data_IF_657715337425
#
_entry.id   IF_657715337425
#
_cell.length_a   1.000
_cell.length_b   1.000
_cell.length_c   1.000
_cell.angle_alpha   90.00
_cell.angle_beta   90.00
_cell.angle_gamma   90.00
#
_symmetry.space_group_name_H-M   'P 1'
#
loop_
_entity.id
_entity.type
_entity.pdbx_description
1 polymer ?
#
# COMPACT_ATOMS: atom_id res chain seq x y z
N UNK A 1 -46.43 10.51 -43.49
CA UNK A 1 -46.60 8.98 -42.73
C UNK A 1 -45.42 8.32 -43.71
N UNK A 2 -43.94 9.05 -43.24
CA UNK A 2 -43.36 8.42 -42.08
C UNK A 2 -42.69 7.05 -42.70
N UNK A 3 -41.26 7.29 -43.33
CA UNK A 3 -40.02 6.75 -43.18
C UNK A 3 -39.81 5.47 -41.96
N UNK A 4 -39.36 4.27 -43.00
CA UNK A 4 -38.47 3.13 -42.14
C UNK A 4 -37.23 3.19 -42.37
N UNK A 5 -36.40 3.87 -42.15
CA UNK A 5 -34.99 3.74 -42.32
C UNK A 5 -34.32 2.62 -41.55
N UNK A 6 -34.39 1.24 -42.14
CA UNK A 6 -33.23 0.24 -41.44
C UNK A 6 -31.58 0.54 -41.75
N UNK A 7 -30.87 1.05 -40.84
CA UNK A 7 -29.69 1.33 -41.25
C UNK A 7 -28.26 0.31 -40.81
N UNK A 8 -27.98 -0.49 -42.08
CA UNK A 8 -27.01 -1.24 -41.68
C UNK A 8 -26.37 -0.89 -40.90
N UNK A 9 -25.44 -1.03 -39.50
CA UNK A 9 -24.41 -0.96 -38.84
C UNK A 9 -23.38 -1.52 -39.58
N UNK A 10 -22.49 -0.53 -40.54
CA UNK A 10 -21.13 -1.32 -40.29
C UNK A 10 -20.40 -1.82 -39.44
N UNK A 11 -20.25 -3.45 -39.21
CA UNK A 11 -19.12 -3.86 -38.10
C UNK A 11 -17.95 -3.87 -39.31
N UNK A 12 -17.28 -2.58 -39.10
CA UNK A 12 -16.11 -2.30 -39.33
C UNK A 12 -14.95 -2.37 -38.10
N UNK A 13 -14.09 -3.10 -37.31
CA UNK A 13 -13.03 -2.43 -36.85
C UNK A 13 -12.68 -3.73 -36.02
N UNK A 14 -11.37 -3.91 -35.88
CA UNK A 14 -10.41 -4.46 -35.40
C UNK A 14 -10.35 -6.03 -34.91
N UNK A 15 -10.10 -6.47 -35.75
CA UNK A 15 -9.67 -7.95 -35.86
C UNK A 15 -8.21 -7.68 -36.76
N UNK A 16 -7.75 -6.95 -37.24
CA UNK A 16 -6.39 -6.73 -38.05
C UNK A 16 -5.58 -6.33 -37.56
N UNK A 17 -5.36 -6.67 -36.07
CA UNK A 17 -4.17 -5.70 -35.04
C UNK A 17 -3.34 -7.39 -34.77
N UNK A 18 -3.94 -8.61 -34.32
CA UNK A 18 -3.64 -9.56 -34.08
C UNK A 18 -2.12 -9.87 -34.51
N UNK A 19 -1.97 -10.18 -36.14
CA UNK A 19 -0.82 -10.49 -37.05
C UNK A 19 0.49 -10.01 -37.38
N UNK A 20 0.53 -8.37 -36.65
CA UNK A 20 1.54 -7.62 -37.05
C UNK A 20 2.91 -8.42 -36.58
N UNK A 21 3.69 -8.59 -37.65
CA UNK A 21 4.99 -9.04 -37.31
C UNK A 21 5.81 -7.86 -36.77
N UNK A 22 6.68 -8.31 -35.31
CA UNK A 22 7.28 -7.15 -35.10
C UNK A 22 8.31 -8.00 -34.80
N UNK A 23 9.79 -6.89 -34.70
CA UNK A 23 10.83 -6.94 -34.08
C UNK A 23 11.01 -7.07 -32.95
N UNK A 24 10.94 -8.06 -32.11
CA UNK A 24 11.31 -8.23 -30.23
C UNK A 24 12.94 -8.11 -29.96
N UNK A 25 12.84 -7.96 -28.77
CA UNK A 25 14.19 -7.83 -28.07
C UNK A 25 14.04 -8.70 -27.00
N UNK A 26 14.05 -9.57 -27.05
CA UNK A 26 13.96 -10.37 -25.34
C UNK A 26 15.09 -10.53 -24.74
N UNK A 27 15.10 -9.84 -23.63
CA UNK A 27 16.28 -9.89 -22.48
C UNK A 27 16.42 -10.90 -21.28
N UNK A 28 16.88 -11.72 -21.22
CA UNK A 28 16.87 -12.56 -20.03
C UNK A 28 17.70 -12.60 -19.17
N UNK A 29 17.50 -12.17 -17.89
CA UNK A 29 17.95 -11.96 -16.67
C UNK A 29 18.30 -12.89 -15.55
N UNK A 30 19.30 -13.48 -14.97
CA UNK A 30 19.47 -14.20 -13.70
C UNK A 30 20.51 -14.08 -13.00
N UNK A 31 20.59 -14.70 -11.72
CA UNK A 31 21.81 -14.78 -10.75
C UNK A 31 22.44 -15.79 -10.76
N UNK A 32 21.73 -17.02 -11.43
CA UNK A 32 21.97 -18.11 -12.36
C UNK A 32 22.58 -18.07 -13.51
N UNK A 33 24.42 -18.94 -13.75
CA UNK A 33 24.78 -18.58 -14.87
C UNK A 33 24.23 -19.73 -16.07
N UNK A 34 23.90 -21.16 -15.16
CA UNK A 34 23.61 -22.59 -15.11
C UNK A 34 21.76 -21.92 -16.42
N UNK A 35 20.91 -21.61 -15.10
CA UNK A 35 19.87 -20.84 -15.22
C UNK A 35 19.70 -20.62 -16.65
N UNK A 36 20.52 -19.23 -17.17
CA UNK A 36 20.41 -18.57 -18.00
C UNK A 36 20.51 -19.30 -19.77
N UNK A 37 22.06 -19.83 -19.10
CA UNK A 37 22.22 -20.61 -20.89
C UNK A 37 21.57 -21.73 -21.00
N UNK A 38 20.77 -22.29 -20.18
CA UNK A 38 19.57 -23.42 -20.38
C UNK A 38 18.50 -22.97 -20.95
N UNK A 39 18.03 -21.48 -20.44
CA UNK A 39 17.02 -20.80 -20.79
C UNK A 39 17.01 -20.27 -22.36
N UNK A 40 18.30 -19.99 -22.23
CA UNK A 40 18.94 -18.98 -23.82
C UNK A 40 18.90 -20.33 -25.15
N UNK A 41 19.29 -21.75 -24.19
CA UNK A 41 19.07 -22.72 -25.41
C UNK A 41 17.97 -23.21 -25.82
N UNK A 42 16.98 -23.22 -24.65
CA UNK A 42 15.89 -24.34 -24.61
C UNK A 42 14.79 -22.93 -25.75
N UNK A 43 14.80 -21.39 -25.47
CA UNK A 43 14.45 -20.13 -26.35
C UNK A 43 14.44 -20.56 -27.85
N UNK A 44 15.81 -20.68 -28.22
CA UNK A 44 16.07 -20.65 -29.63
C UNK A 44 16.40 -21.75 -30.40
N UNK A 45 15.55 -22.96 -29.73
CA UNK A 45 15.29 -24.41 -30.03
C UNK A 45 13.61 -24.29 -29.98
N UNK A 46 13.33 -24.16 -29.40
CA UNK A 46 11.51 -23.31 -29.23
C UNK A 46 11.51 -22.47 -30.33
N UNK A 47 11.71 -21.53 -30.41
CA UNK A 47 11.95 -20.54 -31.73
C UNK A 47 11.98 -21.10 -33.20
N UNK A 48 12.89 -22.06 -33.25
CA UNK A 48 13.13 -22.73 -34.79
C UNK A 48 12.12 -23.87 -35.21
N UNK A 49 11.63 -24.54 -34.17
CA UNK A 49 10.24 -25.37 -34.18
C UNK A 49 9.54 -24.62 -34.39
N UNK A 50 8.99 -23.55 -34.04
CA UNK A 50 8.12 -22.69 -34.70
C UNK A 50 8.79 -21.64 -35.91
N UNK A 51 9.53 -22.34 -36.54
CA UNK A 51 9.96 -21.97 -37.99
C UNK A 51 10.13 -19.92 -37.78
N UNK A 52 10.50 -19.14 -36.75
CA UNK A 52 10.92 -18.12 -36.24
C UNK A 52 12.19 -17.68 -37.07
N UNK A 53 12.47 -16.32 -37.45
CA UNK A 53 13.79 -16.11 -37.54
C UNK A 53 14.49 -15.86 -36.00
N UNK A 54 15.47 -15.73 -35.51
CA UNK A 54 16.22 -15.86 -34.04
C UNK A 54 17.69 -15.30 -34.49
N UNK A 55 17.73 -14.11 -34.11
CA UNK A 55 19.40 -13.69 -34.02
C UNK A 55 20.39 -14.18 -32.65
N UNK A 56 21.11 -14.65 -32.29
CA UNK A 56 21.01 -16.00 -30.88
C UNK A 56 21.58 -14.60 -30.11
N UNK A 57 21.68 -15.18 -29.11
CA UNK A 57 22.08 -14.72 -27.63
C UNK A 57 22.97 -13.88 -27.49
N UNK A 58 23.11 -12.26 -27.77
CA UNK A 58 24.32 -11.63 -27.08
C UNK A 58 24.30 -11.57 -25.83
N UNK A 59 25.70 -11.83 -25.39
CA UNK A 59 26.04 -11.90 -23.93
C UNK A 59 26.11 -10.18 -23.61
N UNK A 60 25.25 -9.81 -22.77
CA UNK A 60 25.96 -8.66 -22.17
C UNK A 60 26.92 -8.75 -21.01
N UNK A 61 28.10 -7.40 -20.64
CA UNK A 61 28.72 -7.69 -19.51
C UNK A 61 27.92 -8.08 -18.05
N UNK A 62 28.28 -9.30 -17.44
CA UNK A 62 27.98 -9.23 -16.02
C UNK A 62 28.18 -7.86 -14.79
N UNK A 63 26.76 -8.23 -14.31
CA UNK A 63 26.81 -6.68 -13.51
C UNK A 63 27.57 -7.33 -12.27
N UNK A 64 28.29 -6.84 -11.36
CA UNK A 64 28.85 -7.96 -10.25
C UNK A 64 28.47 -6.72 -9.11
N UNK A 65 27.44 -7.00 -8.28
CA UNK A 65 27.02 -6.08 -6.97
C UNK A 65 27.82 -6.84 -6.09
N UNK A 66 28.78 -5.90 -5.45
CA UNK A 66 29.21 -6.45 -3.70
C UNK A 66 29.03 -5.33 -2.65
N UNK A 67 28.73 -6.43 -1.27
CA UNK A 67 27.75 -5.59 -0.34
C UNK A 67 28.68 -6.08 0.54
N UNK A 68 29.16 -5.12 1.63
CA UNK A 68 30.22 -5.33 2.56
C UNK A 68 29.58 -5.13 4.01
N UNK A 69 28.80 -5.59 5.23
CA UNK A 69 28.53 -5.38 6.32
C UNK A 69 29.27 -5.49 7.52
N UNK A 70 29.60 -4.49 8.46
CA UNK A 70 30.26 -5.74 10.02
C UNK A 70 29.53 -6.23 10.78
N UNK A 71 30.63 -7.54 10.92
CA UNK A 71 29.77 -8.48 11.81
C UNK A 71 29.05 -7.59 12.87
N UNK A 72 27.78 -8.08 13.57
CA UNK A 72 27.64 -7.22 15.03
C UNK A 72 28.67 -8.17 16.33
N UNK A 73 29.40 -7.09 16.70
CA UNK A 73 30.59 -7.58 17.90
C UNK A 73 29.93 -7.92 18.96
N UNK A 74 29.19 -9.50 18.89
CA UNK A 74 29.20 -9.41 20.45
C UNK A 74 30.58 -10.55 21.24
N UNK A 75 30.70 -9.39 22.19
CA UNK A 75 31.84 -9.79 23.12
C UNK A 75 33.52 -9.90 22.38
N UNK A 76 34.56 -8.63 23.09
CA UNK A 76 35.79 -8.42 22.90
C UNK A 76 36.50 -8.89 21.75
N UNK A 77 35.30 -8.85 20.62
CA UNK A 77 35.69 -9.71 19.06
C UNK A 77 36.42 -8.40 18.17
N UNK A 78 37.53 -8.77 17.32
CA UNK A 78 38.09 -7.63 16.22
C UNK A 78 37.22 -7.78 14.78
N UNK A 79 37.32 -6.51 14.65
CA UNK A 79 36.57 -5.61 13.35
C UNK A 79 36.53 -6.81 12.01
N UNK A 80 35.45 -7.81 12.83
CA UNK A 80 35.20 -8.66 10.92
C UNK A 80 34.05 -8.28 10.33
N UNK A 81 34.52 -8.92 8.93
CA UNK A 81 33.01 -8.00 7.80
C UNK A 81 32.69 -9.69 6.99
N UNK A 82 31.48 -9.00 7.03
CA UNK A 82 30.94 -10.36 5.66
C UNK A 82 30.86 -9.46 4.37
N UNK A 83 31.45 -10.27 3.20
CA UNK A 83 31.58 -9.79 1.87
C UNK A 83 30.58 -10.39 1.44
N UNK A 84 29.71 -10.30 0.73
CA UNK A 84 28.39 -10.97 -0.24
C UNK A 84 28.84 -10.10 -1.61
N UNK A 85 28.50 -11.21 -2.49
CA UNK A 85 28.77 -10.78 -4.17
C UNK A 85 27.82 -11.61 -4.64
N UNK A 86 26.93 -11.01 -5.59
CA UNK A 86 25.55 -11.20 -6.38
C UNK A 86 26.30 -11.13 -8.12
N UNK A 87 25.92 -11.66 -8.81
CA UNK A 87 26.67 -11.98 -10.35
C UNK A 87 25.42 -11.62 -10.80
N UNK A 88 25.14 -10.78 -11.67
CA UNK A 88 23.59 -10.08 -12.43
C UNK A 88 24.31 -10.44 -14.00
N UNK A 89 23.44 -11.91 -14.89
CA UNK A 89 23.97 -12.29 -15.92
C UNK A 89 22.67 -11.99 -17.21
N UNK A 90 23.28 -11.22 -17.93
CA UNK A 90 22.08 -10.90 -18.95
C UNK A 90 22.43 -11.37 -20.22
N UNK A 91 21.21 -11.65 -21.12
CA UNK A 91 21.57 -12.44 -22.06
C UNK A 91 20.33 -11.45 -23.00
N UNK A 92 20.64 -11.38 -23.98
CA UNK A 92 19.33 -10.81 -25.48
C UNK A 92 19.17 -11.22 -26.74
N UNK A 93 18.07 -12.05 -26.54
CA UNK A 93 18.04 -12.78 -28.14
C UNK A 93 17.17 -11.43 -28.97
N UNK A 94 17.17 -11.49 -30.21
CA UNK A 94 16.26 -10.78 -31.11
C UNK A 94 15.42 -11.79 -31.86
N UNK A 95 13.75 -11.86 -32.09
CA UNK A 95 13.03 -12.45 -32.67
C UNK A 95 12.14 -11.09 -33.84
N UNK A 96 11.86 -12.09 -34.65
CA UNK A 96 10.90 -11.38 -35.92
C UNK A 96 9.45 -12.68 -35.56
N UNK A 97 8.51 -12.18 -34.84
CA UNK A 97 7.52 -13.03 -34.75
C UNK A 97 6.33 -11.85 -33.81
N UNK A 98 5.17 -12.34 -33.80
CA UNK A 98 3.98 -11.72 -33.08
C UNK A 98 3.91 -11.53 -31.58
N UNK A 99 3.94 -11.19 -31.13
CA UNK A 99 3.67 -10.94 -29.28
C UNK A 99 3.44 -12.38 -28.81
N UNK A 100 2.07 -12.67 -28.92
CA UNK A 100 1.77 -13.80 -28.72
C UNK A 100 2.70 -15.00 -28.97
N UNK A 101 3.10 -15.10 -29.91
CA UNK A 101 4.00 -16.48 -30.04
C UNK A 101 4.77 -16.83 -29.28
N UNK A 102 5.14 -15.48 -29.02
CA UNK A 102 6.44 -14.79 -28.17
C UNK A 102 6.21 -15.77 -26.58
N UNK A 103 5.34 -14.87 -26.51
CA UNK A 103 4.58 -15.69 -24.59
C UNK A 103 4.59 -17.16 -24.91
N UNK A 104 3.89 -17.42 -25.55
CA UNK A 104 3.93 -19.19 -25.39
C UNK A 104 5.00 -19.70 -25.39
N UNK A 105 6.28 -19.45 -26.29
CA UNK A 105 7.30 -20.14 -26.56
C UNK A 105 8.28 -19.73 -24.77
N UNK A 106 7.81 -18.33 -24.31
CA UNK A 106 8.47 -18.06 -22.82
C UNK A 106 7.95 -18.93 -21.82
N UNK A 107 6.57 -19.08 -22.42
CA UNK A 107 6.03 -19.70 -20.62
C UNK A 107 6.21 -21.29 -20.24
N UNK A 108 7.09 -22.11 -21.41
CA UNK A 108 7.19 -23.63 -21.50
C UNK A 108 8.84 -23.36 -21.19
N UNK A 109 9.45 -23.06 -21.44
CA UNK A 109 11.13 -23.17 -21.74
C UNK A 109 11.98 -22.17 -20.18
N UNK A 110 11.20 -21.91 -19.32
CA UNK A 110 12.15 -21.07 -18.33
C UNK A 110 12.09 -21.99 -16.97
N UNK A 111 13.26 -21.87 -16.21
CA UNK A 111 13.43 -22.39 -15.14
C UNK A 111 13.28 -21.42 -14.48
N UNK A 112 12.65 -21.89 -13.05
CA UNK A 112 12.93 -21.08 -11.81
C UNK A 112 13.91 -20.00 -11.38
N UNK A 113 13.54 -18.78 -11.48
CA UNK A 113 14.56 -17.96 -11.26
C UNK A 113 15.65 -16.85 -12.72
N UNK A 114 15.01 -17.34 -13.83
CA UNK A 114 15.19 -16.14 -14.77
C UNK A 114 13.93 -15.19 -15.21
N UNK A 115 14.15 -14.22 -14.96
CA UNK A 115 13.40 -13.26 -15.26
C UNK A 115 13.50 -12.63 -16.92
N UNK A 116 12.43 -12.24 -17.58
CA UNK A 116 12.04 -11.69 -19.13
C UNK A 116 12.19 -10.77 -19.49
N UNK A 117 12.22 -9.97 -20.59
CA UNK A 117 11.65 -8.28 -20.39
C UNK A 117 12.12 -8.25 -22.42
N UNK A 118 10.32 -8.24 -22.70
CA UNK A 118 10.48 -8.23 -24.31
C UNK A 118 10.08 -6.82 -24.37
N UNK A 119 10.86 -6.07 -25.48
CA UNK A 119 10.90 -4.75 -26.75
C UNK A 119 10.80 -4.66 -27.70
N UNK A 120 9.94 -4.98 -28.32
CA UNK A 120 8.83 -4.24 -29.51
C UNK A 120 9.73 -3.14 -30.30
N UNK A 121 10.27 -3.04 -30.88
CA UNK A 121 11.40 -1.75 -31.91
C UNK A 121 9.94 -1.93 -33.06
N UNK A 122 9.47 -1.08 -33.24
CA UNK A 122 8.58 -1.07 -34.51
C UNK A 122 7.41 0.09 -34.53
N UNK A 123 6.84 0.40 -33.41
CA UNK A 123 5.71 1.28 -33.37
C UNK A 123 6.28 3.21 -32.56
N UNK A 124 6.51 4.16 -33.90
CA UNK A 124 5.99 5.47 -33.34
C UNK A 124 5.00 6.21 -32.55
N UNK A 125 4.55 5.33 -31.80
CA UNK A 125 3.54 5.59 -30.44
C UNK A 125 4.70 5.38 -29.34
N UNK A 126 4.72 6.28 -28.18
CA UNK A 126 5.11 6.36 -26.91
C UNK A 126 5.52 4.73 -26.88
N UNK A 127 6.64 4.48 -26.07
CA UNK A 127 7.23 3.54 -25.68
C UNK A 127 6.24 2.76 -24.95
N UNK A 128 5.02 1.96 -25.13
CA UNK A 128 4.46 1.00 -24.79
C UNK A 128 5.19 -0.22 -24.74
N UNK A 129 6.23 -0.54 -23.51
CA UNK A 129 6.89 -1.87 -23.28
C UNK A 129 5.58 -2.92 -23.35
N UNK A 130 6.16 -3.38 -24.52
CA UNK A 130 5.07 -4.78 -24.47
C UNK A 130 5.56 -6.00 -23.52
N UNK A 131 4.75 -5.40 -22.17
CA UNK A 131 4.75 -6.17 -20.79
C UNK A 131 3.53 -6.43 -20.53
N UNK A 132 2.95 -7.67 -21.77
CA UNK A 132 1.93 -8.38 -21.34
C UNK A 132 2.07 -9.68 -20.89
N UNK A 133 3.13 -10.07 -20.10
CA UNK A 133 2.86 -10.09 -18.51
C UNK A 133 1.95 -9.51 -17.90
N UNK A 134 0.88 -9.87 -18.05
CA UNK A 134 -0.22 -9.42 -17.24
C UNK A 134 0.13 -9.79 -15.31
N UNK A 135 0.73 -8.46 -15.20
CA UNK A 135 0.92 -8.82 -14.02
C UNK A 135 -0.33 -8.52 -13.12
N UNK A 136 -1.27 -9.91 -13.23
CA UNK A 136 -2.66 -9.65 -12.54
C UNK A 136 -2.54 -9.18 -11.18
N UNK A 137 -3.22 -7.83 -11.07
CA UNK A 137 -3.01 -7.14 -9.88
C UNK A 137 -4.30 -7.33 -9.07
N UNK A 138 -4.75 -8.03 -7.90
CA UNK A 138 -5.22 -8.55 -7.34
C UNK A 138 -5.86 -7.26 -6.29
N UNK A 139 -6.87 -6.14 -6.36
CA UNK A 139 -7.02 -5.61 -5.53
C UNK A 139 -8.20 -6.26 -4.32
N UNK A 140 -7.92 -6.08 -2.82
CA UNK A 140 -8.42 -6.88 -1.96
C UNK A 140 -8.41 -5.74 -0.68
N UNK A 141 -9.54 -6.01 0.01
CA UNK A 141 -8.87 -5.93 1.74
C UNK A 141 -7.83 -6.11 1.98
N UNK A 142 -7.06 -5.16 3.56
CA UNK A 142 -6.20 -5.89 4.18
C UNK A 142 -6.89 -6.61 4.93
N UNK A 143 -5.68 -7.57 5.37
CA UNK A 143 -5.90 -8.59 6.75
C UNK A 143 -4.89 -8.22 7.40
N UNK A 144 -5.10 -8.80 8.75
CA UNK A 144 -3.70 -8.80 9.75
C UNK A 144 -2.38 -9.54 9.48
N UNK A 145 -2.66 -10.46 8.33
CA UNK A 145 -0.91 -10.97 7.68
C UNK A 145 -0.32 -10.01 6.37
N UNK A 146 -1.19 -9.31 6.50
CA UNK A 146 -0.55 -8.11 5.53
C UNK A 146 0.19 -6.59 6.13
N UNK A 147 -0.40 -7.04 7.29
CA UNK A 147 0.39 -5.43 7.90
C UNK A 147 1.65 -5.57 7.97
N UNK A 148 2.41 -6.53 7.88
CA UNK A 148 4.06 -6.31 7.81
C UNK A 148 4.42 -5.76 6.55
N UNK A 149 3.29 -6.86 5.53
CA UNK A 149 3.85 -6.08 3.60
C UNK A 149 3.83 -4.46 3.67
N UNK A 150 2.78 -3.97 3.77
CA UNK A 150 2.08 -2.72 4.10
C UNK A 150 3.78 -1.83 4.76
N UNK A 151 3.63 -2.04 5.81
CA UNK A 151 4.94 -1.56 6.17
C UNK A 151 5.91 -1.63 5.91
N UNK A 152 6.88 -2.63 4.96
CA UNK A 152 7.48 -2.85 4.03
C UNK A 152 7.36 -1.79 2.96
N UNK A 153 6.35 -1.99 2.29
CA UNK A 153 5.72 -0.80 1.07
C UNK A 153 5.83 0.36 1.37
N UNK A 154 5.70 0.97 2.61
CA UNK A 154 5.44 2.44 3.13
C UNK A 154 7.11 2.42 3.46
N UNK A 155 7.96 1.74 3.92
CA UNK A 155 9.23 1.82 4.08
C UNK A 155 9.78 2.52 2.92
N UNK A 156 9.73 1.57 1.64
CA UNK A 156 10.25 1.79 0.50
C UNK A 156 9.77 3.48 -0.30
N UNK A 157 8.68 3.32 0.34
CA UNK A 157 7.71 4.77 -0.82
C UNK A 157 7.57 6.43 0.11
N UNK A 158 7.71 5.88 1.35
CA UNK A 158 7.75 7.01 2.27
C UNK A 158 8.08 7.52 3.34
N UNK A 159 8.60 8.67 3.26
CA UNK A 159 9.51 9.12 4.47
C UNK A 159 9.22 8.82 5.82
N UNK A 160 7.82 8.98 6.18
CA UNK A 160 6.97 9.04 7.02
C UNK A 160 6.33 7.78 7.27
N UNK A 161 7.02 7.64 8.54
CA UNK A 161 6.98 5.76 8.86
C UNK A 161 6.38 5.57 9.98
N UNK A 162 5.78 4.72 10.22
CA UNK A 162 4.35 4.63 11.78
C UNK A 162 5.32 3.23 12.16
N UNK A 163 5.13 3.24 13.42
CA UNK A 163 5.31 1.64 14.25
C UNK A 163 4.00 0.69 14.00
N UNK A 164 4.33 -0.62 13.82
CA UNK A 164 3.29 -1.75 13.84
C UNK A 164 2.32 -1.05 15.13
N UNK A 165 2.18 -0.72 16.15
CA UNK A 165 1.15 -0.35 16.72
C UNK A 165 -0.48 0.50 15.92
N UNK A 166 0.78 1.23 15.30
CA UNK A 166 -0.48 2.38 14.24
C UNK A 166 -1.18 2.21 13.51
N UNK A 167 0.10 0.77 12.05
CA UNK A 167 -0.79 0.06 11.71
C UNK A 167 -1.95 -1.23 12.25
N UNK A 168 -1.54 -1.20 13.79
CA UNK A 168 -2.49 -2.61 14.13
C UNK A 168 -4.31 -1.33 14.72
N UNK A 169 -3.82 -0.31 15.08
CA UNK A 169 -4.95 0.48 15.45
C UNK A 169 -5.90 0.68 13.94
N UNK A 170 -5.20 1.16 13.02
CA UNK A 170 -5.99 1.65 11.68
C UNK A 170 -7.24 0.30 11.10
N UNK A 171 -6.38 -0.93 11.26
CA UNK A 171 -6.76 -2.55 11.07
C UNK A 171 -8.20 -3.11 11.99
N UNK A 172 -7.81 -2.37 13.27
CA UNK A 172 -8.53 -3.07 14.25
C UNK A 172 -9.63 -2.05 14.56
N UNK A 173 -9.49 -0.75 14.25
CA UNK A 173 -10.94 0.14 14.25
C UNK A 173 -11.11 0.43 13.03
N UNK A 174 -10.56 0.18 12.11
CA UNK A 174 -11.54 0.20 10.42
C UNK A 174 -11.25 -0.55 9.55
N UNK A 175 -11.08 -1.95 10.21
CA UNK A 175 -10.78 -2.91 8.69
C UNK A 175 -11.43 -2.62 7.86
N UNK A 176 -12.59 -2.01 7.44
CA UNK A 176 -13.47 -1.62 5.96
C UNK A 176 -12.50 -0.70 5.07
N UNK A 177 -11.49 -0.23 5.86
CA UNK A 177 -10.84 0.95 5.10
C UNK A 177 -9.62 1.17 4.34
N UNK A 178 -9.01 -0.58 5.00
CA UNK A 178 -7.37 -0.77 4.56
C UNK A 178 -7.53 -1.77 3.34
N UNK A 179 -7.22 -1.19 2.14
CA UNK A 179 -7.32 -1.78 1.17
C UNK A 179 -5.71 -2.42 0.52
N UNK A 180 -5.49 -3.32 -0.38
CA UNK A 180 -3.98 -3.40 -0.97
C UNK A 180 -4.58 -3.65 -2.06
N UNK A 181 -3.56 -3.85 -2.74
CA UNK A 181 -3.10 -4.28 -4.51
C UNK A 181 -2.02 -5.18 -4.26
N UNK A 182 -1.91 -6.69 -4.54
CA UNK A 182 -0.99 -7.71 -4.41
C UNK A 182 -1.33 -7.91 -6.19
N UNK A 183 0.70 -8.30 -6.41
CA UNK A 183 0.85 -9.35 -7.67
C UNK A 183 0.30 -10.61 -7.43
N UNK A 184 0.15 -11.35 -8.72
CA UNK A 184 0.11 -12.86 -8.66
C UNK A 184 0.80 -13.33 -7.96
N UNK A 185 1.82 -13.39 -7.32
CA UNK A 185 2.82 -14.12 -6.13
C UNK A 185 2.39 -13.81 -5.16
N UNK A 186 1.47 -12.75 -4.75
CA UNK A 186 1.03 -12.23 -3.16
C UNK A 186 1.76 -11.09 -3.01
N UNK A 187 2.82 -11.03 -3.45
CA UNK A 187 3.68 -9.47 -2.97
C UNK A 187 2.64 -8.36 -2.73
N UNK A 188 2.81 -7.70 -2.03
CA UNK A 188 1.81 -6.09 -2.08
C UNK A 188 2.71 -5.21 -2.33
N UNK A 189 1.87 -4.93 -3.94
CA UNK A 189 2.33 -3.57 -4.54
C UNK A 189 2.24 -2.54 -4.53
N UNK A 190 0.82 -2.24 -3.36
CA UNK A 190 0.39 -0.49 -3.05
C UNK A 190 -0.51 -1.10 -2.55
N UNK A 191 -0.80 -0.15 -1.30
CA UNK A 191 -2.07 -0.15 -0.20
C UNK A 191 -2.14 1.59 -0.26
N UNK A 192 -3.47 1.38 0.60
CA UNK A 192 -4.38 2.43 1.06
C UNK A 192 -4.69 2.37 2.53
N UNK A 193 -4.19 3.31 3.49
CA UNK A 193 -4.47 3.17 4.49
C UNK A 193 -5.56 4.51 5.28
N UNK A 194 -6.80 4.38 5.90
CA UNK A 194 -7.07 5.46 6.05
C UNK A 194 -8.02 4.99 7.55
N UNK A 195 -8.11 6.30 7.87
CA UNK A 195 -8.88 6.09 9.42
C UNK A 195 -10.42 7.13 9.41
N UNK A 196 -11.49 7.35 9.91
CA UNK A 196 -12.10 8.23 10.56
C UNK A 196 -11.82 9.52 11.19
N UNK A 197 -11.97 10.62 11.24
CA UNK A 197 -11.75 11.98 11.86
C UNK A 197 -12.74 11.36 12.89
N UNK A 198 -11.63 12.26 14.19
CA UNK A 198 -12.90 12.27 15.24
C UNK A 198 -13.44 13.33 15.79
N UNK A 199 -12.73 14.88 15.12
CA UNK A 199 -13.01 15.90 15.81
C UNK A 199 -14.16 16.53 14.02
N UNK A 200 -14.43 15.78 13.17
CA UNK A 200 -15.43 16.18 11.92
C UNK A 200 -16.36 15.30 11.91
N UNK A 201 -17.88 15.58 12.22
CA UNK A 201 -19.25 14.38 11.95
C UNK A 201 -18.82 13.75 10.39
N UNK A 202 -18.69 12.92 10.10
CA UNK A 202 -18.55 11.81 8.95
C UNK A 202 -17.55 12.10 7.93
N UNK A 203 -16.75 12.65 8.36
CA UNK A 203 -15.38 12.59 7.64
C UNK A 203 -14.44 11.56 7.78
N UNK A 204 -13.61 11.18 6.15
CA UNK A 204 -12.57 10.19 6.46
C UNK A 204 -11.41 11.07 6.08
N UNK A 205 -10.26 10.57 6.93
CA UNK A 205 -9.16 11.06 6.80
C UNK A 205 -8.09 9.36 6.00
N UNK A 206 -7.32 10.16 5.02
CA UNK A 206 -6.32 8.84 3.96
C UNK A 206 -5.19 9.14 4.82
N UNK A 207 -5.28 8.28 5.92
CA UNK A 207 -3.59 8.12 6.34
C UNK A 207 -2.33 8.19 5.28
N UNK A 208 -2.47 7.20 5.00
CA UNK A 208 -1.21 6.80 3.98
C UNK A 208 -1.54 5.89 2.42
N UNK A 209 -0.76 6.26 1.29
CA UNK A 209 -0.85 5.79 -0.11
C UNK A 209 0.56 5.66 -0.34
N UNK A 210 0.57 4.09 -0.44
CA UNK A 210 1.98 3.70 -1.20
C UNK A 210 1.75 3.06 -2.32
N UNK A 211 2.54 3.63 -3.73
CA UNK A 211 2.78 2.30 -4.63
C UNK A 211 4.30 1.99 -4.72
N UNK A 212 4.75 0.83 -4.93
CA UNK A 212 6.05 0.25 -5.31
C UNK A 212 6.34 1.51 -6.60
N UNK A 213 7.42 1.33 -7.04
CA UNK A 213 7.64 2.58 -7.96
C UNK A 213 7.91 1.53 -9.50
N UNK A 214 8.13 0.27 -9.53
CA UNK A 214 7.90 -0.95 -10.21
C UNK A 214 6.49 -1.02 -10.91
N UNK A 215 5.56 -0.49 -10.31
CA UNK A 215 4.30 -0.76 -10.30
C UNK A 215 3.53 0.67 -10.51
N UNK A 216 4.03 1.85 -10.34
CA UNK A 216 3.74 3.16 -10.61
C UNK A 216 3.06 2.84 -12.24
N UNK A 217 2.38 4.64 -12.48
CA UNK A 217 1.45 4.33 -14.06
C UNK A 217 0.64 3.19 -14.37
N UNK A 218 0.29 2.19 -13.51
CA UNK A 218 -0.55 1.62 -13.99
C UNK A 218 -1.84 1.91 -13.66
N UNK A 219 -2.24 2.86 -12.81
CA UNK A 219 -3.48 3.38 -12.20
C UNK A 219 -3.89 2.75 -11.13
N UNK A 220 -2.93 1.90 -9.71
CA UNK A 220 -3.31 1.20 -8.79
C UNK A 220 -3.71 1.89 -7.63
N UNK A 221 -2.99 3.06 -7.76
CA UNK A 221 -2.75 3.95 -6.59
C UNK A 221 -5.01 4.53 -6.80
N UNK A 222 -5.10 5.16 -7.79
CA UNK A 222 -6.67 5.74 -8.15
C UNK A 222 -7.29 4.24 -8.06
N UNK A 223 -7.25 3.09 -7.90
CA UNK A 223 -7.85 1.93 -7.63
C UNK A 223 -8.10 1.36 -6.37
N UNK A 224 -6.74 1.45 -5.44
CA UNK A 224 -6.99 1.21 -4.27
C UNK A 224 -7.70 2.75 -3.26
N UNK A 225 -7.25 3.55 -3.74
CA UNK A 225 -8.06 5.14 -3.19
C UNK A 225 -9.26 4.78 -3.01
N UNK A 226 -10.11 4.71 -4.72
CA UNK A 226 -11.70 4.40 -4.65
C UNK A 226 -11.92 3.36 -4.23
N UNK A 227 -11.70 2.72 -3.73
CA UNK A 227 -11.84 1.26 -3.03
C UNK A 227 -12.16 1.64 -1.54
N UNK A 228 -11.15 2.34 -0.64
CA UNK A 228 -11.63 2.98 0.19
C UNK A 228 -12.44 4.38 0.36
N UNK A 229 -12.35 4.79 -0.37
CA UNK A 229 -13.72 5.77 -0.56
C UNK A 229 -14.99 5.52 -0.33
N UNK A 230 -14.97 3.86 -1.39
CA UNK A 230 -16.34 3.65 -1.51
C UNK A 230 -16.50 2.85 0.21
N UNK A 231 -16.02 2.25 0.50
CA UNK A 231 -15.77 1.92 2.19
C UNK A 231 -16.47 2.85 2.76
N UNK A 232 -15.82 4.31 2.68
CA UNK A 232 -16.06 5.62 3.63
C UNK A 232 -17.92 5.63 3.42
N UNK A 233 -17.92 6.02 2.34
CA UNK A 233 -19.73 6.32 1.98
C UNK A 233 -20.71 5.19 2.44
N UNK A 234 -19.80 4.20 1.90
CA UNK A 234 -21.15 3.08 1.37
C UNK A 234 -21.67 2.71 3.53
N UNK A 235 -20.07 2.31 3.79
CA UNK A 235 -19.85 1.62 5.17
C UNK A 235 -20.25 3.24 6.53
N UNK A 236 -19.44 3.91 6.52
CA UNK A 236 -19.53 4.78 7.87
C UNK A 236 -20.49 6.28 7.24
N UNK A 237 -21.00 6.33 6.30
CA UNK A 237 -21.84 7.62 5.59
C UNK A 237 -20.87 8.70 5.93
N UNK A 238 -19.71 8.87 5.05
CA UNK A 238 -18.64 10.16 5.12
C UNK A 238 -18.98 10.73 3.89
N UNK A 239 -19.12 12.24 4.55
CA UNK A 239 -19.32 12.96 3.24
C UNK A 239 -18.58 13.70 2.76
N UNK A 240 -17.31 14.07 3.57
CA UNK A 240 -16.38 13.95 2.75
C UNK A 240 -14.56 13.18 3.05
N UNK A 241 -13.58 13.00 2.76
CA UNK A 241 -12.24 12.61 2.64
C UNK A 241 -11.37 13.58 2.99
N UNK A 242 -10.47 14.24 4.08
CA UNK A 242 -9.16 14.46 4.01
C UNK A 242 -7.75 13.51 3.56
N UNK A 243 -6.81 14.61 3.36
CA UNK A 243 -5.11 14.38 3.10
C UNK A 243 -4.66 15.18 3.21
N UNK A 244 -3.30 14.52 3.55
CA UNK A 244 -2.04 15.92 3.13
C UNK A 244 -0.92 15.52 2.30
N UNK A 245 -0.68 16.55 1.93
CA UNK A 245 0.25 16.00 0.54
C UNK A 245 1.11 16.98 0.90
N UNK A 246 2.72 16.75 0.43
CA UNK A 246 3.74 17.70 0.14
C UNK A 246 3.78 18.23 -0.89
N UNK A 247 4.46 20.01 -0.51
CA UNK A 247 3.89 20.95 -1.90
C UNK A 247 5.15 20.20 -2.97
N UNK A 248 6.17 19.83 -2.66
CA UNK A 248 6.94 19.17 -3.79
C UNK A 248 6.49 17.77 -4.00
N UNK A 249 5.39 17.55 -3.98
CA UNK A 249 5.43 15.95 -4.65
C UNK A 249 3.88 15.95 -5.72
N UNK A 250 4.58 16.93 -6.69
CA UNK A 250 3.74 17.16 -7.73
C UNK A 250 2.80 16.08 -8.34
N UNK A 251 3.14 14.97 -8.77
CA UNK A 251 2.66 13.43 -8.68
C UNK A 251 1.45 12.92 -7.92
N UNK A 252 1.84 12.94 -6.65
CA UNK A 252 0.65 12.86 -5.92
C UNK A 252 -0.45 13.80 -6.17
N UNK A 253 -0.03 15.32 -5.99
CA UNK A 253 -0.79 16.52 -5.89
C UNK A 253 -1.48 16.52 -7.34
N UNK A 254 -1.09 16.49 -8.30
CA UNK A 254 -1.84 16.31 -9.98
C UNK A 254 -3.04 14.71 -9.98
N UNK A 255 -2.45 13.76 -9.12
CA UNK A 255 -2.89 12.53 -9.08
C UNK A 255 -4.36 12.80 -8.30
N UNK A 256 -4.18 13.54 -6.85
CA UNK A 256 -5.92 14.15 -6.30
C UNK A 256 -6.27 14.95 -7.14
N UNK A 257 -5.32 15.77 -7.36
CA UNK A 257 -6.72 16.76 -8.18
C UNK A 257 -7.50 16.51 -9.19
N UNK A 258 -6.47 16.30 -10.22
CA UNK A 258 -7.10 15.66 -11.51
C UNK A 258 -7.48 14.17 -11.42
N UNK A 259 -7.41 13.15 -11.19
CA UNK A 259 -7.70 12.16 -10.70
C UNK A 259 -8.98 11.78 -9.86
N UNK A 260 -8.88 11.98 -8.53
CA UNK A 260 -9.71 12.21 -7.84
C UNK A 260 -10.50 12.69 -7.16
N UNK A 261 -10.72 14.00 -8.08
CA UNK A 261 -10.97 15.44 -7.90
C UNK A 261 -11.12 16.28 -6.40
N UNK A 262 -10.07 16.13 -5.88
CA UNK A 262 -9.70 16.99 -4.55
C UNK A 262 -8.96 18.27 -4.82
N UNK A 263 -9.70 19.09 -4.10
CA UNK A 263 -9.72 20.23 -3.77
C UNK A 263 -8.71 20.84 -2.74
N UNK A 264 -8.25 21.73 -2.68
CA UNK A 264 -7.21 22.25 -1.47
C UNK A 264 -8.40 23.06 -0.78
N UNK A 265 -7.93 22.83 0.44
CA UNK A 265 -8.63 23.72 1.70
C UNK A 265 -8.06 24.53 2.20
N UNK A 266 -6.81 23.75 2.60
CA UNK A 266 -5.76 24.99 3.29
C UNK A 266 -4.47 24.48 2.99
N UNK A 267 -3.42 25.03 3.28
CA UNK A 267 -2.30 25.22 3.56
C UNK A 267 -1.85 25.45 4.70
N UNK A 268 -1.08 23.94 5.21
CA UNK A 268 -0.47 23.91 6.48
C UNK A 268 1.39 24.20 6.62
N UNK A 269 1.77 24.88 7.47
CA UNK A 269 3.07 25.42 6.88
C UNK A 269 3.45 24.48 8.08
N UNK A 270 5.28 24.52 7.62
CA UNK A 270 6.27 23.21 8.41
C UNK A 270 5.11 21.96 8.97
N UNK A 271 4.46 21.70 8.47
CA UNK A 271 3.89 20.62 9.34
C UNK A 271 4.67 19.17 9.07
N UNK A 272 5.68 18.87 7.69
CA UNK A 272 6.50 17.85 8.09
C UNK A 272 7.40 17.75 8.84
N UNK A 273 8.52 16.23 9.20
CA UNK A 273 9.53 16.66 10.09
C UNK A 273 10.85 17.48 9.86
N UNK A 274 10.88 17.77 8.16
CA UNK A 274 11.77 18.50 7.49
C UNK A 274 11.33 19.91 7.29
N UNK A 275 10.06 20.45 7.63
CA UNK A 275 9.48 21.63 7.50
C UNK A 275 8.93 21.93 6.75
N UNK A 276 8.92 21.09 5.97
CA UNK A 276 8.21 21.29 4.48
C UNK A 276 6.58 21.48 4.86
N UNK A 277 6.28 22.59 4.37
CA UNK A 277 4.48 22.85 4.06
C UNK A 277 3.94 21.81 3.32
N UNK A 278 2.25 21.88 3.74
CA UNK A 278 1.64 20.28 3.06
C UNK A 278 0.40 21.29 3.08
N UNK A 279 -0.39 20.83 1.65
CA UNK A 279 -1.48 20.92 0.92
C UNK A 279 -2.81 20.20 1.51
N UNK A 280 -3.78 20.53 2.69
CA UNK A 280 -4.20 20.12 3.49
C UNK A 280 -5.42 20.21 1.65
N UNK A 281 -5.96 18.55 1.89
CA UNK A 281 -6.86 18.69 0.47
C UNK A 281 -7.77 17.83 0.99
N UNK A 282 -9.38 18.22 0.14
CA UNK A 282 -10.34 17.58 0.39
C UNK A 282 -11.05 17.24 -0.85
N UNK A 283 -11.95 16.17 -0.23
CA UNK A 283 -12.84 15.22 -1.61
C UNK A 283 -14.33 15.38 -0.50
N UNK A 284 -15.28 15.93 -1.39
CA UNK A 284 -16.86 15.51 -1.05
C UNK A 284 -17.12 14.58 -1.97
N UNK A 285 -17.97 13.72 -1.27
CA UNK A 285 -18.36 12.40 -2.24
C UNK A 285 -19.61 12.96 -2.66
N UNK A 286 -19.60 12.35 -4.50
CA UNK A 286 -21.21 12.85 -4.89
C UNK A 286 -22.57 11.71 -4.50
N UNK A 287 -23.30 12.45 -3.77
CA UNK A 287 -24.46 11.80 -2.76
C UNK A 287 -24.56 12.55 -1.77
N UNK A 288 -23.60 13.32 -1.35
CA UNK A 288 -23.71 13.83 -0.05
C UNK A 288 -24.19 15.48 -0.23
N UNK A 289 -25.51 15.65 -0.99
CA UNK A 289 -26.03 16.86 -1.00
C UNK A 289 -26.13 17.71 -0.02
N UNK A 290 -25.35 18.29 0.04
CA UNK A 290 -24.92 19.64 1.25
C UNK A 290 -25.73 20.37 0.39
N UNK A 291 -26.62 21.27 1.12
CA UNK A 291 -27.27 22.61 0.27
C UNK A 291 -25.85 23.66 -0.30
N UNK A 292 -26.22 23.90 -1.15
CA UNK A 292 -25.41 24.99 -1.44
C UNK A 292 -24.72 26.07 -0.73
N UNK A 293 -23.20 25.65 -0.75
CA UNK A 293 -22.17 27.12 -0.72
C UNK A 293 -22.37 27.42 -1.34
N UNK A 294 -23.11 28.60 -1.90
CA UNK A 294 -23.00 29.76 -2.67
C UNK A 294 -22.05 30.62 -1.65
N UNK A 295 -20.72 30.47 -2.79
CA UNK A 295 -19.74 31.52 -2.06
C UNK A 295 -20.50 33.10 -2.81
N UNK A 296 -20.31 33.61 -1.42
CA UNK A 296 -20.33 35.08 -2.22
C UNK A 296 -20.01 36.55 -0.72
N UNK A 297 -18.57 36.93 -0.57
CA UNK A 297 -18.60 37.96 0.23
C UNK A 297 -18.14 37.79 1.76
N UNK A 298 -17.31 38.76 1.74
CA UNK A 298 -16.75 39.43 2.79
C UNK A 298 -17.68 40.26 3.51
N UNK A 299 -18.47 40.20 5.02
CA UNK A 299 -19.41 41.00 5.53
C UNK A 299 -18.94 40.30 6.78
N UNK A 300 -18.73 41.15 7.63
CA UNK A 300 -18.10 41.30 9.48
C UNK A 300 -19.08 40.17 9.72
N UNK A 301 -18.60 38.93 10.78
CA UNK A 301 -19.26 38.41 11.45
C UNK A 301 -19.84 39.34 12.62
N UNK A 302 -21.14 38.81 12.83
CA UNK A 302 -21.56 39.75 13.98
C UNK A 302 -20.87 39.01 15.12
N UNK A 303 -20.56 39.76 16.77
CA UNK A 303 -20.56 38.85 17.95
C UNK A 303 -21.60 38.29 18.36
N UNK A 304 -21.71 37.09 18.22
CA UNK A 304 -22.41 36.52 19.28
C UNK A 304 -22.43 36.73 21.19
N UNK A 305 -23.51 37.90 21.01
CA UNK A 305 -23.42 38.27 22.63
C UNK A 305 -24.35 37.38 23.12
N UNK A 306 -24.23 36.57 24.38
CA UNK A 306 -25.06 35.87 25.06
C UNK A 306 -26.09 36.48 25.81
N UNK A 307 -27.57 36.37 25.62
CA UNK A 307 -28.87 36.84 26.15
C UNK A 307 -28.55 37.14 27.78
N UNK A 308 -28.86 38.27 28.29
CA UNK A 308 -28.63 38.39 29.71
C UNK A 308 -29.23 37.37 30.44
N UNK A 309 -30.10 36.51 30.40
CA UNK A 309 -30.76 35.73 31.40
C UNK A 309 -30.41 34.02 30.92
N UNK A 310 -29.37 33.94 30.44
CA UNK A 310 -29.23 32.28 30.10
C UNK A 310 -28.66 32.01 31.49
N UNK A 311 -29.36 31.56 32.21
CA UNK A 311 -28.17 31.06 33.26
C UNK A 311 -28.18 29.43 32.87
N UNK A 312 -26.97 29.04 32.90
CA UNK A 312 -26.95 27.53 32.91
C UNK A 312 -26.98 26.73 34.32
N UNK A 313 -27.57 26.23 34.47
CA UNK A 313 -28.05 25.55 35.74
C UNK A 313 -27.45 24.12 35.55
N UNK A 314 -25.99 24.40 36.18
CA UNK A 314 -24.97 23.11 37.01
C UNK A 314 -25.99 22.61 38.10
N UNK A 315 -26.50 21.61 38.36
CA UNK A 315 -26.91 21.30 39.68
C UNK A 315 -25.51 20.70 40.24
N UNK A 316 -24.58 21.63 41.10
CA UNK A 316 -23.94 21.31 41.76
C UNK A 316 -23.97 20.55 43.24
N UNK A 317 -24.47 19.66 42.99
CA UNK A 317 -24.52 18.46 44.26
C UNK A 317 -23.33 17.37 44.15
N UNK A 318 -22.49 17.56 44.36
CA UNK A 318 -20.98 16.93 44.61
C UNK A 318 -21.98 15.47 45.51
N UNK A 319 -22.11 14.27 44.55
CA UNK A 319 -22.17 13.13 45.72
C UNK A 319 -21.22 12.88 46.99
N UNK A 320 -22.02 12.87 47.79
CA UNK A 320 -21.03 12.83 49.37
C UNK A 320 -20.18 11.34 49.32
N UNK A 321 -19.25 11.05 49.30
CA UNK A 321 -18.13 10.21 49.59
C UNK A 321 -18.61 9.39 51.09
N UNK A 322 -19.43 8.11 51.14
CA UNK A 322 -20.07 7.87 52.88
C UNK A 322 -18.81 7.47 52.85
N UNK A 323 -17.94 6.82 52.95
CA UNK A 323 -16.52 6.57 53.29
C UNK A 323 -14.94 6.88 52.88
N UNK A 324 -14.59 7.89 53.46
CA UNK A 324 -13.00 7.72 53.34
C UNK A 324 -12.27 6.44 54.42
N UNK A 325 -11.86 5.39 53.65
CA UNK A 325 -10.80 5.42 54.66
C UNK A 325 -9.35 5.77 54.98
N UNK A 326 -9.14 6.31 56.13
CA UNK A 326 -7.77 6.78 56.30
C UNK A 326 -6.51 6.17 56.20
N UNK A 327 -5.61 5.47 54.99
CA UNK A 327 -4.73 4.82 54.67
C UNK A 327 -3.77 5.92 54.37
N UNK A 328 -2.56 5.35 54.37
CA UNK A 328 -1.29 6.55 54.29
C UNK A 328 -1.13 5.69 52.50
N UNK A 329 -0.91 7.08 51.62
CA UNK A 329 -1.42 6.54 50.12
C UNK A 329 -0.11 5.21 49.94
N UNK A 330 1.20 5.34 50.84
CA UNK A 330 2.51 4.40 50.15
C UNK A 330 1.85 3.17 50.82
N UNK A 331 0.97 2.65 51.68
CA UNK A 331 0.68 1.10 52.02
C UNK A 331 -0.29 0.68 50.98
N UNK A 332 -0.89 1.70 49.58
CA UNK A 332 -1.53 0.65 48.44
C UNK A 332 -0.17 0.57 47.48
N UNK A 333 0.46 1.52 47.70
CA UNK A 333 1.88 1.13 46.92
C UNK A 333 2.30 -0.48 47.02
N UNK A 334 2.62 -0.13 48.38
CA UNK A 334 3.40 -1.39 48.71
C UNK A 334 2.52 -2.77 48.72
N UNK A 335 0.81 -2.74 48.96
CA UNK A 335 0.22 -3.95 48.78
C UNK A 335 0.16 -4.39 47.30
N UNK A 336 0.08 -3.52 46.32
CA UNK A 336 -0.26 -3.36 44.78
C UNK A 336 1.27 -3.87 44.34
N UNK A 337 2.51 -3.51 45.09
CA UNK A 337 3.59 -4.23 43.99
C UNK A 337 3.77 -5.45 44.75
N UNK A 338 3.28 -6.10 46.28
CA UNK A 338 3.40 -7.24 46.64
C UNK A 338 3.06 -8.23 46.09
N UNK A 339 1.42 -7.63 45.60
CA UNK A 339 0.40 -8.74 45.01
C UNK A 339 1.00 -9.40 43.27
N UNK A 340 1.53 -7.64 42.47
CA UNK A 340 2.04 -8.09 41.69
C UNK A 340 2.96 -8.99 41.27
N UNK A 341 3.91 -8.82 42.20
CA UNK A 341 5.20 -9.88 42.70
C UNK A 341 5.11 -11.02 42.93
N UNK A 342 3.94 -11.69 43.68
CA UNK A 342 3.82 -12.86 43.99
C UNK A 342 2.37 -13.46 42.78
N UNK A 343 1.66 -13.00 42.65
CA UNK A 343 1.12 -13.33 41.16
C UNK A 343 2.03 -13.49 39.76
N UNK A 344 2.95 -12.83 39.69
CA UNK A 344 4.46 -13.07 38.54
C UNK A 344 4.84 -14.63 38.99
N UNK A 345 5.43 -14.20 40.59
CA UNK A 345 6.18 -15.76 40.24
C UNK A 345 5.40 -16.57 41.04
N UNK A 346 4.04 -16.79 41.18
CA UNK A 346 3.55 -18.05 40.59
C UNK A 346 2.81 -18.53 39.10
N UNK A 347 2.63 -17.17 38.65
CA UNK A 347 2.36 -17.55 36.86
C UNK A 347 3.80 -18.20 36.49
N UNK A 348 5.08 -17.86 36.55
CA UNK A 348 6.45 -18.10 35.99
C UNK A 348 6.35 -19.45 36.94
N UNK A 349 6.36 -19.91 37.25
CA UNK A 349 6.64 -21.39 38.24
C UNK A 349 5.46 -22.28 37.79
N UNK A 350 4.41 -21.99 38.05
CA UNK A 350 3.35 -23.09 37.59
C UNK A 350 3.09 -23.03 35.87
N UNK A 351 3.40 -22.31 35.27
CA UNK A 351 3.04 -21.99 33.69
C UNK A 351 4.20 -22.24 32.97
N UNK A 352 5.13 -21.66 33.09
CA UNK A 352 6.63 -21.51 32.10
C UNK A 352 7.69 -22.41 32.06
N UNK A 353 7.66 -23.05 33.59
CA UNK A 353 8.89 -24.10 33.95
C UNK A 353 8.51 -25.41 34.19
N UNK A 354 6.93 -25.95 33.47
CA UNK A 354 6.00 -27.22 33.55
C UNK A 354 6.76 -28.31 32.54
N UNK A 355 7.56 -29.13 32.76
CA UNK A 355 8.21 -29.89 31.51
C UNK A 355 7.13 -30.64 30.10
N UNK A 356 5.81 -30.47 30.51
CA UNK A 356 5.13 -30.69 29.77
C UNK A 356 4.37 -30.06 29.54
N UNK A 357 3.71 -28.62 28.79
CA UNK A 357 2.52 -27.68 29.26
C UNK A 357 1.30 -28.41 28.20
N UNK A 358 0.42 -28.34 29.13
CA UNK A 358 -1.26 -29.06 28.39
C UNK A 358 -2.08 -28.13 27.22
N UNK A 359 -2.42 -28.48 26.10
CA UNK A 359 -2.60 -27.34 25.69
C UNK A 359 -3.90 -27.11 25.41
N UNK A 360 -3.53 -25.61 25.13
CA UNK A 360 -4.51 -24.28 25.76
C UNK A 360 -5.55 -24.24 25.00
N UNK A 361 -6.63 -24.63 25.55
CA UNK A 361 -8.36 -23.57 24.92
C UNK A 361 -8.18 -22.54 25.63
N UNK A 362 -8.76 -21.97 25.18
CA UNK A 362 -8.64 -19.92 25.52
C UNK A 362 -10.08 -19.88 26.38
N UNK A 363 -9.71 -19.32 27.57
CA UNK A 363 -10.69 -18.86 28.28
C UNK A 363 -10.60 -17.36 29.11
N UNK A 364 -10.87 -16.47 28.41
CA UNK A 364 -10.42 -14.94 28.31
C UNK A 364 -11.46 -14.73 29.68
N UNK A 365 -10.65 -14.13 30.85
CA UNK A 365 -11.33 -13.17 31.54
C UNK A 365 -10.95 -11.97 31.31
N UNK A 366 -11.57 -10.94 31.20
CA UNK A 366 -11.32 -9.42 31.21
C UNK A 366 -11.98 -9.05 32.44
N UNK A 367 -10.82 -7.96 33.05
CA UNK A 367 -11.03 -7.05 34.09
C UNK A 367 -11.09 -5.74 33.48
N UNK A 368 -12.27 -4.80 33.28
CA UNK A 368 -12.66 -3.71 33.27
C UNK A 368 -11.95 -3.17 34.48
N UNK A 369 -11.03 -1.90 34.15
CA UNK A 369 -11.00 -0.82 35.17
C UNK A 369 -11.33 -0.01 34.73
N UNK A 370 -12.15 0.67 35.71
CA UNK A 370 -12.40 2.29 35.29
C UNK A 370 -11.69 3.20 36.31
#
# INVERSE_FOLDING_TARGET
MADVAVKDVKAGGDHDNVNRIHKIHVTLTSMNLKAIEKACRDMINGAKEKDLRVVGPVRMPVKTLRITTRKSPVGEGTNTWDKFEARIYKRVIRLHSSSEVVSQITSFSLDPGVEVEGVARGLGTKTAAITHLDKMLTLRRATMYDLVGISDCNLVNVIENYQMKYYFYHLLSWPQLTNIATSTEGFICGYSMAKLEEDVDHAGHLTAVGVLRSYRSMGIAQKVIKQTHYGMQALYNCNSVYLFVRVSNWAAFAMYKEKLGYGIDEVVREYFHDQEDAYSMKHVFPGAEMQTFRKFSSHSQPKIVAPKDAGVVFDSRATQIRFALPFKPWLFICLAGFSGAMCGNLFFTKFVLRKNPPNVCYFYITFIVR
#
